data_IF_860763055697
#
_entry.id   IF_860763055697
#
_cell.length_a   1.000
_cell.length_b   1.000
_cell.length_c   1.000
_cell.angle_alpha   90.00
_cell.angle_beta   90.00
_cell.angle_gamma   90.00
#
_symmetry.space_group_name_H-M   'P 1'
#
loop_
_entity.id
_entity.type
_entity.pdbx_description
1 polymer ?
#
# COMPACT_ATOMS: atom_id res chain seq x y z
N UNK A 1 -5.91 -12.69 -18.58
CA UNK A 1 -4.30 -12.72 -17.61
C UNK A 1 -4.43 -11.23 -17.50
N UNK A 2 -4.45 -10.21 -16.16
CA UNK A 2 -4.06 -9.04 -16.11
C UNK A 2 -2.21 -8.86 -15.91
N UNK A 3 -1.75 -9.01 -16.54
CA UNK A 3 0.20 -8.54 -16.30
C UNK A 3 0.36 -7.69 -15.53
N UNK A 4 -0.59 -6.46 -15.51
CA UNK A 4 -0.25 -5.38 -14.67
C UNK A 4 -0.68 -5.41 -12.82
N UNK A 5 -1.58 -6.49 -12.66
CA UNK A 5 -1.64 -7.00 -11.02
C UNK A 5 -0.74 -7.89 -10.80
N UNK A 6 -0.43 -8.73 -11.63
CA UNK A 6 1.23 -9.86 -11.24
C UNK A 6 2.42 -9.06 -11.27
N UNK A 7 2.24 -7.65 -12.31
CA UNK A 7 3.55 -6.94 -11.83
C UNK A 7 3.70 -5.68 -10.87
N UNK A 8 2.01 -5.44 -10.59
CA UNK A 8 2.07 -4.78 -8.92
C UNK A 8 2.55 -5.66 -7.74
N UNK A 9 1.84 -7.05 -7.85
CA UNK A 9 2.22 -7.58 -6.67
C UNK A 9 3.74 -8.18 -6.21
N UNK A 10 4.00 -8.39 -8.07
CA UNK A 10 6.11 -8.63 -7.56
C UNK A 10 6.82 -7.45 -7.17
N UNK A 11 6.19 -6.21 -7.50
CA UNK A 11 6.69 -4.89 -7.46
C UNK A 11 6.81 -4.97 -5.78
N UNK A 12 5.53 -4.92 -5.56
CA UNK A 12 5.32 -5.30 -3.59
C UNK A 12 6.34 -6.04 -2.90
N UNK A 13 6.09 -7.67 -3.21
CA UNK A 13 6.57 -8.69 -2.95
C UNK A 13 8.62 -8.25 -2.73
N UNK A 14 9.08 -7.40 -3.24
CA UNK A 14 10.27 -7.32 -3.34
C UNK A 14 10.71 -6.13 -2.39
N UNK A 15 11.19 -5.81 -1.19
CA UNK A 15 11.58 -4.59 -0.21
C UNK A 15 12.41 -4.31 -0.65
N UNK A 16 13.19 -4.18 -2.49
CA UNK A 16 14.15 -3.72 -2.85
C UNK A 16 13.92 -3.04 -3.90
N UNK A 17 12.38 -2.80 -4.32
CA UNK A 17 11.92 -1.92 -5.44
C UNK A 17 11.79 -0.40 -5.07
N UNK A 18 11.81 -0.50 -3.70
CA UNK A 18 12.16 1.45 -3.83
C UNK A 18 10.52 2.15 -4.60
N UNK A 19 9.44 1.30 -4.19
CA UNK A 19 7.96 1.95 -4.53
C UNK A 19 7.83 3.21 -3.26
N UNK A 20 8.56 4.49 -2.65
CA UNK A 20 8.75 5.17 -2.15
C UNK A 20 7.27 5.33 -1.64
N UNK A 21 6.86 5.03 -0.15
CA UNK A 21 5.52 5.23 0.59
C UNK A 21 4.38 6.61 -0.23
N UNK A 22 5.70 7.94 -0.06
CA UNK A 22 4.73 8.87 -0.89
C UNK A 22 4.07 8.66 -1.97
N UNK A 23 4.66 7.68 -3.33
CA UNK A 23 4.06 7.25 -4.40
C UNK A 23 2.94 6.64 -4.24
N UNK A 24 2.57 5.48 -3.44
CA UNK A 24 1.84 4.80 -2.99
C UNK A 24 0.61 5.52 -2.53
N UNK A 25 0.94 6.25 -1.53
CA UNK A 25 -0.05 7.07 -0.99
C UNK A 25 -0.62 8.15 -1.55
N UNK A 26 0.01 8.98 -2.34
CA UNK A 26 -0.61 9.89 -3.38
C UNK A 26 -0.75 9.80 -4.30
N UNK A 27 -0.15 9.13 -5.10
CA UNK A 27 -0.23 8.60 -6.61
C UNK A 27 -1.31 7.23 -6.81
N UNK A 28 -1.04 5.89 -6.34
CA UNK A 28 -1.61 4.82 -6.40
C UNK A 28 -2.84 5.01 -6.01
N UNK A 29 -3.07 4.59 -4.19
CA UNK A 29 -4.20 4.46 -3.94
C UNK A 29 -5.71 5.94 -4.21
N UNK A 30 -5.24 6.78 -4.64
CA UNK A 30 -6.34 7.90 -5.19
C UNK A 30 -6.88 7.28 -6.78
N UNK A 31 -5.87 6.67 -7.40
CA UNK A 31 -6.48 6.32 -8.52
C UNK A 31 -6.95 4.77 -9.00
N UNK A 32 -6.23 3.71 -7.59
CA UNK A 32 -7.23 2.51 -7.44
C UNK A 32 -8.66 2.31 -7.15
N UNK A 33 -8.67 3.28 -6.49
CA UNK A 33 -10.15 3.76 -5.08
C UNK A 33 -11.27 4.42 -6.43
N UNK A 34 -11.04 4.56 -7.31
CA UNK A 34 -11.87 4.60 -8.31
C UNK A 34 -11.57 3.81 -9.38
N UNK A 35 -10.77 3.49 -9.79
CA UNK A 35 -11.08 1.75 -10.42
C UNK A 35 -11.24 0.56 -10.26
N UNK A 36 -12.15 0.89 -8.70
CA UNK A 36 -12.37 -0.61 -8.20
C UNK A 36 -13.16 -0.36 -8.25
N UNK A 37 -13.78 0.97 -8.66
CA UNK A 37 -15.49 0.71 -8.62
C UNK A 37 -16.09 0.99 -9.89
N UNK A 38 -15.49 0.71 -10.86
CA UNK A 38 -16.08 0.42 -12.08
C UNK A 38 -16.72 -0.14 -12.16
N UNK A 39 -18.02 -0.13 -12.91
CA UNK A 39 -18.95 -1.17 -13.34
C UNK A 39 -19.14 -2.20 -14.46
N UNK A 40 -17.43 -1.59 -14.92
CA UNK A 40 -17.02 -3.10 -16.02
C UNK A 40 -15.96 -4.24 -15.48
N UNK A 41 -15.64 -3.87 -13.64
CA UNK A 41 -15.56 -4.86 -12.77
C UNK A 41 -16.17 -6.27 -12.74
N UNK A 42 -15.66 -7.56 -12.97
CA UNK A 42 -16.32 -8.81 -12.31
C UNK A 42 -15.77 -8.59 -10.57
N UNK A 43 -16.81 -9.84 -10.31
CA UNK A 43 -16.32 -10.40 -8.86
C UNK A 43 -14.76 -10.31 -8.43
N UNK A 44 -14.16 -11.16 -9.33
CA UNK A 44 -12.74 -11.65 -9.42
C UNK A 44 -11.61 -10.19 -9.06
N UNK A 45 -12.24 -9.28 -9.87
CA UNK A 45 -11.39 -7.70 -10.46
C UNK A 45 -11.16 -7.27 -8.90
N UNK A 46 -12.63 -6.94 -8.77
CA UNK A 46 -13.08 -6.48 -7.54
C UNK A 46 -12.20 -6.99 -6.23
N UNK A 47 -12.27 -8.09 -6.24
CA UNK A 47 -12.02 -8.67 -5.01
C UNK A 47 -10.16 -8.33 -4.96
N UNK A 48 -9.70 -8.73 -6.21
CA UNK A 48 -8.19 -8.50 -6.62
C UNK A 48 -7.77 -6.83 -5.89
N UNK A 49 -8.70 -5.91 -6.56
CA UNK A 49 -8.40 -4.39 -6.06
C UNK A 49 -8.78 -4.74 -4.74
N UNK A 50 -9.67 -5.01 -3.96
CA UNK A 50 -9.82 -4.76 -2.74
C UNK A 50 -8.92 -5.30 -2.41
N UNK A 51 -7.93 -6.19 -2.31
CA UNK A 51 -6.94 -6.77 -1.34
C UNK A 51 -6.31 -6.18 -1.61
N UNK A 52 -5.56 -5.73 -2.83
CA UNK A 52 -4.38 -4.47 -3.39
C UNK A 52 -4.18 -3.33 -2.23
N UNK A 53 -5.67 -3.07 -1.99
CA UNK A 53 -5.56 -1.42 -1.53
C UNK A 53 -5.50 -1.88 0.36
N UNK A 54 -6.36 -2.83 0.90
CA UNK A 54 -5.68 -3.56 2.09
C UNK A 54 -4.47 -3.81 2.12
N UNK A 55 -3.56 -4.34 1.42
CA UNK A 55 -1.73 -4.53 1.75
C UNK A 55 -1.43 -3.04 1.35
N UNK A 56 -1.51 -2.29 0.96
CA UNK A 56 -1.32 -0.91 0.37
C UNK A 56 -1.28 -0.09 1.93
N UNK A 57 -2.70 -0.36 2.65
CA UNK A 57 -3.28 0.57 3.51
C UNK A 57 -1.96 -0.07 4.55
N UNK A 58 -2.12 -1.50 4.89
CA UNK A 58 -1.59 -2.21 6.06
C UNK A 58 -0.09 -1.83 5.97
N UNK A 59 0.62 -1.87 5.32
CA UNK A 59 1.69 -1.21 4.72
C UNK A 59 1.85 0.06 5.07
N UNK A 60 1.68 1.04 4.71
CA UNK A 60 1.81 3.04 5.15
C UNK A 60 1.35 3.04 6.62
N UNK A 61 0.26 1.90 7.13
CA UNK A 61 0.30 1.84 8.34
C UNK A 61 1.56 1.86 9.46
N UNK A 62 2.24 -0.13 9.19
CA UNK A 62 3.31 -0.41 9.71
C UNK A 62 4.51 1.01 9.74
N UNK A 63 4.77 1.11 7.89
CA UNK A 63 5.54 2.11 8.22
C UNK A 63 6.04 3.59 8.56
N UNK A 64 4.77 4.32 8.97
CA UNK A 64 4.05 4.97 9.48
C UNK A 64 4.42 5.20 10.91
N UNK A 65 4.12 3.85 11.55
CA UNK A 65 4.33 3.43 12.71
C UNK A 65 5.44 3.48 13.49
N UNK A 66 6.46 2.57 12.42
CA UNK A 66 7.71 2.60 12.30
C UNK A 66 8.47 4.01 12.80
N UNK A 67 8.38 4.75 11.55
CA UNK A 67 8.87 5.89 11.16
C UNK A 67 8.71 7.00 13.03
N UNK A 68 7.18 7.10 13.30
CA UNK A 68 6.21 7.97 14.71
C UNK A 68 7.21 7.08 15.86
N UNK A 69 7.40 6.19 15.62
CA UNK A 69 8.29 5.35 16.95
C UNK A 69 9.87 5.31 16.68
N UNK A 70 10.63 5.61 16.13
CA UNK A 70 11.50 5.90 15.48
C UNK A 70 11.27 7.81 15.90
N UNK A 71 10.87 8.59 15.73
CA UNK A 71 10.49 9.99 15.98
C UNK A 71 10.82 10.18 17.59
N UNK A 72 9.67 9.41 17.97
CA UNK A 72 9.50 9.72 19.44
C UNK A 72 10.15 8.84 20.22
N UNK A 73 10.60 7.43 19.64
CA UNK A 73 11.76 6.52 20.39
C UNK A 73 13.25 7.18 21.48
N UNK A 74 13.39 8.28 21.59
CA UNK A 74 14.07 8.67 22.82
C UNK A 74 13.60 10.31 23.67
N UNK A 75 12.62 9.49 23.75
CA UNK A 75 12.37 10.67 25.31
C UNK A 75 11.70 9.80 26.34
N UNK A 76 11.63 8.39 26.83
CA UNK A 76 11.61 7.63 28.01
C UNK A 76 12.89 7.77 28.95
N UNK A 77 13.74 8.77 29.03
CA UNK A 77 14.05 8.48 30.86
C UNK A 77 14.58 9.90 30.72
N UNK A 78 13.70 10.34 32.40
CA UNK A 78 13.90 10.02 33.26
C UNK A 78 13.33 9.50 34.51
N UNK A 79 13.71 9.17 35.60
CA UNK A 79 13.59 8.97 36.65
C UNK A 79 13.05 7.68 37.73
#
# INVERSE_FOLDING_TARGET
MLPLLSIYRLAFSHEKLGISREKLATRVLPHLIPLSIEGSLNLKQYLAFAELIRDMCSQLEREQKAKLEQLHGIAEEPK
#
